data_IF_409188180536
#
_entry.id   IF_409188180536
#
_cell.length_a   1.000
_cell.length_b   1.000
_cell.length_c   1.000
_cell.angle_alpha   90.00
_cell.angle_beta   90.00
_cell.angle_gamma   90.00
#
_symmetry.space_group_name_H-M   'P 1'
#
loop_
_entity.id
_entity.type
_entity.pdbx_description
1 polymer ?
#
# COMPACT_ATOMS: atom_id res chain seq x y z
N UNK A 1 6.17 -10.33 -5.85
CA UNK A 1 5.51 -9.39 -5.72
C UNK A 1 6.29 -8.65 -4.23
N UNK A 2 6.64 -9.41 -3.15
CA UNK A 2 7.06 -9.63 -1.92
C UNK A 2 9.05 -8.82 -2.11
N UNK A 3 9.62 -9.43 -2.89
CA UNK A 3 10.84 -9.06 -2.99
C UNK A 3 10.91 -7.97 -3.89
N UNK A 4 10.03 -7.24 -4.94
CA UNK A 4 9.97 -6.03 -4.77
C UNK A 4 9.57 -4.85 -4.63
N UNK A 5 8.39 -5.35 -3.31
CA UNK A 5 8.77 -4.47 -1.60
C UNK A 5 9.62 -4.16 -0.76
N UNK A 6 10.23 -5.55 -0.97
CA UNK A 6 11.34 -5.12 -0.02
C UNK A 6 12.62 -4.40 0.04
N UNK A 7 12.98 -4.89 -1.62
CA UNK A 7 13.69 -3.60 -2.37
C UNK A 7 13.45 -2.07 -2.55
N UNK A 8 12.50 -2.26 -3.03
CA UNK A 8 11.72 -0.74 -3.09
C UNK A 8 11.54 0.05 -1.25
N UNK A 9 11.15 -0.63 0.19
CA UNK A 9 11.30 -0.55 1.06
C UNK A 9 13.14 0.07 1.65
N UNK A 10 13.73 -1.00 1.34
CA UNK A 10 15.10 -1.07 1.56
C UNK A 10 16.02 0.27 1.15
N UNK A 11 15.58 0.42 -0.58
CA UNK A 11 15.83 1.94 -0.91
C UNK A 11 15.64 2.87 -0.62
N UNK A 12 13.91 3.59 0.02
CA UNK A 12 13.63 4.05 0.86
C UNK A 12 14.67 4.34 2.02
N UNK A 13 14.69 3.35 2.77
CA UNK A 13 15.55 3.30 4.07
C UNK A 13 16.80 3.63 3.77
N UNK A 14 17.90 3.68 2.86
CA UNK A 14 19.12 3.48 2.45
C UNK A 14 18.91 5.57 2.74
N UNK A 15 17.78 5.95 1.35
CA UNK A 15 17.95 7.21 1.21
C UNK A 15 17.83 7.97 2.11
N UNK A 16 16.75 7.81 3.03
CA UNK A 16 16.50 8.74 4.08
C UNK A 16 17.27 8.80 5.10
N UNK A 17 17.90 8.00 5.98
CA UNK A 17 19.72 7.74 6.19
C UNK A 17 20.69 9.34 5.53
N UNK A 18 20.72 9.18 4.57
CA UNK A 18 21.59 10.02 3.56
C UNK A 18 21.20 11.41 3.91
N UNK A 19 19.71 11.71 3.24
CA UNK A 19 19.26 12.81 2.49
C UNK A 19 18.53 13.80 3.78
N UNK A 20 18.03 13.17 5.13
CA UNK A 20 17.52 14.35 6.02
C UNK A 20 16.34 14.77 5.30
N UNK A 21 15.39 13.73 4.42
CA UNK A 21 14.31 14.58 3.51
C UNK A 21 13.36 13.20 3.85
N UNK A 22 11.83 14.33 3.95
CA UNK A 22 10.41 13.66 4.02
C UNK A 22 10.05 13.04 2.79
N UNK A 23 10.97 12.04 1.86
CA UNK A 23 10.38 11.36 0.93
C UNK A 23 9.67 10.22 1.21
N UNK A 24 8.97 10.13 0.03
CA UNK A 24 7.80 9.05 0.26
C UNK A 24 8.09 7.96 -1.10
N UNK A 25 7.87 6.81 -0.88
CA UNK A 25 7.35 5.53 -2.35
C UNK A 25 6.62 5.57 -2.26
N UNK A 26 6.13 5.29 -4.07
CA UNK A 26 4.79 4.50 -4.33
C UNK A 26 4.65 3.33 -4.57
N UNK A 27 4.31 2.12 -4.60
CA UNK A 27 4.69 1.28 -4.41
C UNK A 27 3.49 0.24 -5.58
N UNK A 28 3.41 0.06 -6.76
CA UNK A 28 2.75 -0.80 -7.92
C UNK A 28 1.92 -2.04 -7.20
N UNK A 29 0.26 -1.88 -6.90
CA UNK A 29 -0.04 -3.57 -5.90
C UNK A 29 -0.95 -3.88 -7.43
N UNK A 30 -1.06 -5.36 -7.73
CA UNK A 30 -2.08 -5.62 -8.91
C UNK A 30 -3.32 -6.26 -7.93
N UNK A 31 -4.09 -6.41 -8.43
CA UNK A 31 -5.53 -6.92 -7.79
C UNK A 31 -5.19 -8.10 -6.81
N UNK A 32 -5.04 -9.24 -7.70
CA UNK A 32 -4.55 -10.77 -7.52
C UNK A 32 -3.50 -10.69 -6.27
N UNK A 33 -2.87 -10.15 -6.57
CA UNK A 33 -1.48 -10.09 -5.25
C UNK A 33 -2.71 -9.34 -3.84
N UNK A 34 -3.68 -8.35 -3.81
CA UNK A 34 -4.11 -7.52 -3.04
C UNK A 34 -5.39 -8.73 -1.81
N UNK A 35 -5.58 -9.08 -3.19
CA UNK A 35 -6.50 -10.08 -2.60
C UNK A 35 -5.41 -11.52 -1.96
N UNK A 36 -4.67 -11.63 -1.92
CA UNK A 36 -3.96 -12.76 -1.31
C UNK A 36 -4.42 -12.37 -0.01
N UNK A 37 -4.82 -13.87 0.77
CA UNK A 37 -4.89 -13.92 2.35
C UNK A 37 -3.83 -13.54 3.22
N UNK A 38 -2.51 -13.53 2.81
CA UNK A 38 -1.49 -13.35 3.42
C UNK A 38 -0.97 -12.05 2.89
N UNK A 39 -1.06 -11.17 2.20
CA UNK A 39 -0.71 -9.86 1.60
C UNK A 39 -0.64 -9.10 2.49
N UNK A 40 -1.66 -8.88 3.79
CA UNK A 40 -1.56 -7.67 4.55
C UNK A 40 -0.28 -8.15 5.57
N UNK A 41 -0.53 -8.86 6.19
CA UNK A 41 0.14 -9.75 7.42
C UNK A 41 1.81 -9.42 6.66
N UNK A 42 2.15 -10.24 5.62
CA UNK A 42 3.17 -10.05 4.67
C UNK A 42 4.01 -8.70 4.47
N UNK A 43 3.34 -7.88 4.27
CA UNK A 43 3.65 -6.23 3.76
C UNK A 43 4.03 -5.96 5.39
N UNK A 44 3.27 -6.05 6.19
CA UNK A 44 3.37 -5.47 7.40
C UNK A 44 4.55 -5.67 7.56
N UNK A 45 4.67 -7.45 8.12
CA UNK A 45 5.67 -8.17 8.63
C UNK A 45 7.25 -7.07 7.95
N UNK A 46 7.35 -7.04 6.36
CA UNK A 46 8.47 -6.61 5.85
C UNK A 46 8.65 -5.11 6.61
N UNK A 47 7.46 -4.35 6.28
CA UNK A 47 7.82 -2.81 7.03
C UNK A 47 8.19 -2.29 7.96
N UNK A 48 7.55 -3.24 8.94
CA UNK A 48 8.14 -3.51 10.41
C UNK A 48 9.71 -3.86 10.53
N UNK A 49 10.16 -4.95 9.61
CA UNK A 49 11.84 -5.43 9.45
C UNK A 49 12.29 -4.05 9.10
N UNK A 50 11.99 -3.21 7.99
CA UNK A 50 12.91 -2.51 7.59
C UNK A 50 12.52 -0.96 8.67
N UNK A 51 12.01 -1.08 9.49
CA UNK A 51 11.77 0.49 10.31
C UNK A 51 11.20 1.57 9.42
N UNK A 52 10.51 1.23 8.81
CA UNK A 52 9.62 2.63 8.12
C UNK A 52 8.69 3.14 8.38
N UNK A 53 8.59 4.64 8.69
CA UNK A 53 6.91 4.93 8.97
C UNK A 53 6.09 4.90 8.14
N UNK A 54 5.21 3.97 8.09
CA UNK A 54 4.06 3.65 7.14
C UNK A 54 3.28 4.86 6.30
N UNK A 55 3.40 5.92 6.85
CA UNK A 55 3.12 7.14 6.34
C UNK A 55 4.16 7.88 5.28
N UNK A 56 4.89 7.02 5.15
CA UNK A 56 5.82 7.40 3.58
C UNK A 56 5.97 6.06 2.87
N UNK A 57 5.17 5.87 2.47
CA UNK A 57 4.95 4.23 1.70
C UNK A 57 3.28 4.66 1.25
N UNK A 58 3.29 4.67 -0.21
CA UNK A 58 1.57 4.66 -0.52
C UNK A 58 1.79 3.34 -1.63
N UNK A 59 0.64 2.85 -1.35
CA UNK A 59 0.44 1.57 -2.43
C UNK A 59 -0.25 2.26 -3.88
N UNK A 60 -0.17 1.87 -4.66
CA UNK A 60 -0.78 2.39 -5.78
C UNK A 60 -1.47 1.04 -6.35
N UNK A 61 -3.00 0.91 -6.94
CA UNK A 61 -3.90 -0.04 -7.46
C UNK A 61 -4.67 0.26 -8.60
N UNK A 62 -4.15 -0.42 -9.49
CA UNK A 62 -5.21 -0.45 -11.21
C UNK A 62 -6.29 -1.17 -11.04
N UNK A 63 -7.29 -0.81 -11.83
CA UNK A 63 -8.23 -0.74 -11.86
C UNK A 63 -8.92 -2.07 -12.23
N UNK A 64 -8.07 -3.24 -12.45
CA UNK A 64 -8.71 -4.43 -13.10
C UNK A 64 -9.24 -5.32 -11.70
N UNK A 65 -9.52 -4.80 -10.90
CA UNK A 65 -9.55 -5.28 -9.30
C UNK A 65 -11.33 -5.38 -9.37
N UNK A 66 -11.87 -4.92 -9.81
CA UNK A 66 -13.34 -4.47 -9.69
C UNK A 66 -14.60 -5.77 -10.03
N UNK A 67 -14.28 -6.66 -10.81
CA UNK A 67 -14.70 -7.65 -11.12
C UNK A 67 -15.43 -9.03 -10.35
N UNK A 68 -14.51 -9.28 -9.34
CA UNK A 68 -14.67 -10.46 -8.57
C UNK A 68 -14.64 -9.88 -6.72
N UNK A 69 -14.43 -9.42 -6.39
CA UNK A 69 -15.16 -9.36 -4.80
C UNK A 69 -14.49 -7.61 -3.86
N UNK A 70 -15.77 -6.85 -4.65
CA UNK A 70 -15.86 -5.38 -3.83
C UNK A 70 -15.53 -5.57 -2.29
N UNK A 71 -16.20 -6.68 -1.22
CA UNK A 71 -16.16 -6.40 0.09
C UNK A 71 -14.69 -6.88 0.75
N UNK A 72 -14.47 -7.61 0.06
CA UNK A 72 -12.95 -8.46 0.31
C UNK A 72 -11.89 -6.97 0.22
N UNK A 73 -11.96 -6.72 -1.06
CA UNK A 73 -11.48 -5.67 -0.92
C UNK A 73 -11.19 -4.41 -0.06
N UNK A 74 -12.74 -4.14 0.33
CA UNK A 74 -13.06 -2.65 0.85
C UNK A 74 -12.30 -2.86 2.76
N UNK A 75 -12.27 -4.27 3.00
CA UNK A 75 -11.83 -5.07 4.38
C UNK A 75 -10.31 -4.61 4.23
N UNK A 76 -9.69 -5.23 3.23
CA UNK A 76 -7.84 -5.12 3.16
C UNK A 76 -7.79 -3.70 2.34
N UNK A 77 -8.15 -2.80 2.09
CA UNK A 77 -8.15 -1.46 1.70
C UNK A 77 -7.80 -0.91 3.51
N UNK A 78 -9.49 -1.04 4.12
CA UNK A 78 -9.54 -0.44 5.48
C UNK A 78 -8.25 -1.34 6.04
N UNK A 79 -7.55 -2.26 6.25
CA UNK A 79 -6.59 -2.48 6.73
C UNK A 79 -5.17 -2.12 6.87
N UNK A 80 -4.97 -1.85 5.31
CA UNK A 80 -3.92 -0.93 5.23
C UNK A 80 -3.83 0.30 5.55
N UNK A 81 -4.99 1.58 5.44
CA UNK A 81 -5.02 2.80 6.05
C UNK A 81 -4.64 2.60 7.30
N UNK A 82 -5.81 1.71 8.25
CA UNK A 82 -5.64 1.49 9.72
C UNK A 82 -4.14 1.40 10.19
N UNK A 83 -3.45 0.43 9.55
CA UNK A 83 -1.77 0.73 9.26
C UNK A 83 -0.98 1.76 9.57
N UNK A 84 -1.80 3.05 8.92
CA UNK A 84 -1.05 4.37 8.33
C UNK A 84 -0.56 4.14 7.08
N UNK A 85 -0.60 3.45 5.93
CA UNK A 85 0.04 3.07 4.72
C UNK A 85 -1.14 4.72 3.62
N UNK A 86 -0.62 5.21 2.80
CA UNK A 86 -1.33 5.89 2.17
C UNK A 86 -1.82 4.94 0.87
N UNK A 87 -3.13 5.03 0.41
CA UNK A 87 -3.59 4.31 -0.65
C UNK A 87 -4.17 5.45 -2.00
N UNK A 88 -3.48 5.04 -3.01
CA UNK A 88 -3.70 5.54 -4.63
C UNK A 88 -4.15 4.27 -5.22
N UNK A 89 -5.62 5.10 -6.14
CA UNK A 89 -6.34 3.73 -6.80
C UNK A 89 -6.26 5.30 -8.57
N UNK A 90 -5.95 4.47 -9.39
CA UNK A 90 -5.90 5.38 -10.66
C UNK A 90 -6.93 4.68 -11.74
N UNK A 91 -8.13 5.64 -12.15
CA UNK A 91 -9.36 5.27 -12.89
C UNK A 91 -10.51 4.99 -11.86
N UNK A 92 -11.17 5.53 -10.72
CA UNK A 92 -12.38 5.45 -10.54
C UNK A 92 -13.09 6.65 -11.52
N UNK A 93 -13.70 5.93 -12.17
CA UNK A 93 -15.31 6.55 -12.83
C UNK A 93 -16.47 6.76 -11.44
N UNK A 94 -16.30 7.33 -11.20
CA UNK A 94 -16.80 8.05 -9.80
C UNK A 94 -17.40 7.52 -8.61
N UNK A 95 -17.05 7.64 -7.63
CA UNK A 95 -17.50 7.32 -5.99
C UNK A 95 -16.46 7.30 -4.68
N UNK A 96 -15.36 7.15 -4.61
CA UNK A 96 -14.68 7.16 -3.73
C UNK A 96 -13.38 8.33 -3.20
N UNK A 97 -13.73 9.45 -4.23
CA UNK A 97 -12.81 10.51 -3.06
C UNK A 97 -13.07 10.63 -1.60
N UNK A 98 -14.03 9.97 -0.86
CA UNK A 98 -14.25 10.51 -0.02
C UNK A 98 -14.69 9.25 1.23
N UNK A 99 -13.63 8.69 1.42
CA UNK A 99 -13.72 8.12 2.51
C UNK A 99 -13.58 8.57 3.80
N UNK A 100 -13.24 10.10 4.03
CA UNK A 100 -13.11 10.75 5.27
C UNK A 100 -14.72 11.08 5.38
N UNK A 101 -15.32 10.65 5.96
CA UNK A 101 -16.65 10.62 6.59
C UNK A 101 -18.07 9.61 6.96
N UNK A 102 -17.60 8.51 7.99
CA UNK A 102 -17.96 8.65 9.00
C UNK A 102 -17.19 7.21 10.16
#
# INVERSE_FOLDING_TARGET
>A
GDRIIGMALDFLRRIREEKRRSLSISINISAIQLLRKDFTDNLFSIIKEMDIPPQYITLEITETIFSMNYEEMNSTLGKLMDYGLHIAIDDFGTGYSTLARE
#
